data_IF_640152707042
#
_entry.id   IF_640152707042
#
_cell.length_a   1.000
_cell.length_b   1.000
_cell.length_c   1.000
_cell.angle_alpha   90.00
_cell.angle_beta   90.00
_cell.angle_gamma   90.00
#
_symmetry.space_group_name_H-M   'P 1'
#
loop_
_entity.id
_entity.type
_entity.pdbx_description
1 polymer ?
#
# COMPACT_ATOMS: atom_id res chain seq x y z
N UNK A 1 30.74 11.29 -22.33
CA UNK A 1 30.49 9.07 -21.99
C UNK A 1 29.32 9.41 -19.93
N UNK A 2 28.43 9.59 -20.38
CA UNK A 2 27.35 9.28 -19.29
C UNK A 2 27.90 8.03 -18.02
N UNK A 3 28.40 8.21 -16.99
CA UNK A 3 28.40 7.20 -16.65
C UNK A 3 26.99 6.10 -16.01
N UNK A 4 27.32 5.27 -16.05
CA UNK A 4 26.06 4.26 -15.66
C UNK A 4 25.55 3.95 -14.04
N UNK A 5 24.31 4.20 -13.52
CA UNK A 5 23.88 4.43 -11.76
C UNK A 5 24.73 3.17 -11.25
N UNK A 6 25.97 3.84 -10.06
CA UNK A 6 25.96 2.66 -9.24
C UNK A 6 25.03 2.24 -8.42
N UNK A 7 24.79 0.69 -8.10
CA UNK A 7 23.63 0.59 -7.74
C UNK A 7 23.46 0.96 -6.34
N UNK A 8 22.50 1.66 -5.41
CA UNK A 8 22.34 2.27 -4.23
C UNK A 8 22.13 0.81 -3.36
N UNK A 9 23.05 0.48 -2.21
CA UNK A 9 22.79 -0.04 -1.28
C UNK A 9 22.11 0.27 -0.86
N UNK A 10 21.14 -0.57 -0.31
CA UNK A 10 20.23 -0.07 1.10
C UNK A 10 20.07 -0.85 2.22
N UNK A 11 20.53 -0.40 3.25
CA UNK A 11 20.83 -1.42 4.63
C UNK A 11 19.85 -2.73 4.57
N UNK A 12 20.32 -3.77 5.07
CA UNK A 12 19.62 -4.85 4.71
C UNK A 12 18.85 -5.27 5.66
N UNK A 13 18.62 -4.47 6.90
CA UNK A 13 17.53 -4.11 8.00
C UNK A 13 16.80 -3.64 6.86
N UNK A 14 16.62 -2.70 6.11
CA UNK A 14 15.46 -2.47 5.18
C UNK A 14 14.40 -3.01 4.67
N UNK A 15 13.35 -3.42 4.85
CA UNK A 15 12.39 -4.27 4.22
C UNK A 15 12.26 -3.36 2.82
N UNK A 16 12.51 -4.23 1.81
CA UNK A 16 11.52 -3.42 0.56
C UNK A 16 10.57 -2.70 0.90
N UNK A 17 10.39 -1.30 -0.01
CA UNK A 17 9.23 -0.49 0.78
C UNK A 17 7.49 -1.01 -0.14
N UNK A 18 7.65 -2.35 -0.88
CA UNK A 18 6.31 -2.64 -1.12
C UNK A 18 5.93 -4.25 -0.13
N UNK A 19 6.76 -4.48 0.69
CA UNK A 19 6.53 -5.36 1.82
C UNK A 19 5.83 -4.25 2.79
N UNK A 20 6.59 -3.17 3.39
CA UNK A 20 6.24 -2.40 4.41
C UNK A 20 4.83 -1.75 4.00
N UNK A 21 4.56 -1.45 2.56
CA UNK A 21 3.30 -0.81 2.27
C UNK A 21 2.27 -2.46 2.36
N UNK A 22 2.59 -3.62 2.09
CA UNK A 22 1.47 -4.79 2.17
C UNK A 22 1.23 -4.94 3.81
N UNK A 23 2.17 -5.12 4.91
CA UNK A 23 1.94 -4.84 6.29
C UNK A 23 1.16 -3.87 6.40
N UNK A 24 1.49 -2.75 6.49
CA UNK A 24 0.88 -1.57 6.87
C UNK A 24 -0.47 -1.84 6.02
N UNK A 25 -1.01 -2.11 4.99
CA UNK A 25 -2.46 -2.20 4.29
C UNK A 25 -3.21 -3.25 4.88
N UNK A 26 -2.40 -4.36 5.39
CA UNK A 26 -3.11 -5.16 6.39
C UNK A 26 -3.31 -4.85 7.48
N UNK A 27 -2.75 -4.16 8.26
CA UNK A 27 -2.69 -3.43 9.44
C UNK A 27 -3.86 -2.77 9.28
N UNK A 28 -4.12 -1.21 8.30
CA UNK A 28 -5.46 -0.82 8.39
C UNK A 28 -6.54 -1.57 7.91
N UNK A 29 -6.43 -2.78 6.79
CA UNK A 29 -7.85 -3.15 7.07
C UNK A 29 -8.34 -4.22 8.36
N UNK A 30 -7.52 -4.37 9.48
CA UNK A 30 -8.04 -5.14 10.34
C UNK A 30 -8.40 -4.53 11.44
N UNK A 31 -7.94 -2.76 11.17
CA UNK A 31 -8.92 -1.95 11.84
C UNK A 31 -9.82 -0.97 11.50
N UNK A 32 -10.52 -1.75 10.04
CA UNK A 32 -12.29 -1.26 9.72
C UNK A 32 -11.25 0.22 8.89
N UNK A 33 -10.12 0.04 7.98
CA UNK A 33 -9.93 1.74 7.83
C UNK A 33 -9.36 1.19 6.03
N UNK A 34 -9.66 2.05 5.57
CA UNK A 34 -10.00 1.83 3.74
C UNK A 34 -8.89 2.24 3.38
N UNK A 35 -8.05 1.48 2.16
CA UNK A 35 -6.99 1.50 1.66
C UNK A 35 -7.08 1.85 0.20
N UNK A 36 -5.84 2.37 -0.58
CA UNK A 36 -5.92 2.65 -2.08
C UNK A 36 -4.70 1.55 -2.44
N UNK A 37 -5.33 0.89 -3.27
CA UNK A 37 -4.41 -0.07 -4.00
C UNK A 37 -4.02 0.54 -5.70
N UNK A 38 -3.15 0.60 -5.78
CA UNK A 38 -2.65 1.12 -7.05
C UNK A 38 -2.16 -0.18 -8.18
N UNK A 39 -2.40 -0.28 -9.17
CA UNK A 39 -2.09 -1.61 -10.22
C UNK A 39 -1.14 -1.09 -11.16
N UNK A 40 -1.05 -1.85 -12.11
CA UNK A 40 -0.12 -1.16 -13.30
C UNK A 40 -1.10 -0.96 -14.48
N UNK A 41 -0.45 0.33 -15.05
CA UNK A 41 -1.71 0.52 -16.04
C UNK A 41 -2.31 1.38 -15.96
N UNK A 42 -1.89 2.34 -14.18
CA UNK A 42 -3.12 3.71 -13.96
C UNK A 42 -4.04 2.80 -13.45
N UNK A 43 -4.64 1.98 -13.29
CA UNK A 43 -5.56 1.34 -12.35
C UNK A 43 -5.11 1.58 -10.64
N UNK A 44 -6.35 2.27 -10.36
CA UNK A 44 -6.27 2.40 -8.88
C UNK A 44 -7.74 1.76 -8.22
N UNK A 45 -8.27 1.02 -7.05
CA UNK A 45 -9.07 0.85 -5.95
C UNK A 45 -9.14 1.33 -4.72
N UNK A 46 -10.08 1.53 -4.32
CA UNK A 46 -9.92 2.47 -2.79
C UNK A 46 -10.95 0.58 -2.27
N UNK A 47 -10.34 0.39 -1.16
CA UNK A 47 -10.60 -0.99 -0.87
C UNK A 47 -10.85 -0.95 0.76
N UNK A 48 -12.06 -1.39 1.15
CA UNK A 48 -12.68 -1.68 2.54
C UNK A 48 -12.91 -3.03 2.90
N UNK A 49 -12.72 -3.57 4.03
CA UNK A 49 -12.82 -5.03 4.19
C UNK A 49 -14.30 -4.87 4.36
N UNK A 50 -14.71 -6.34 3.79
CA UNK A 50 -16.32 -6.72 3.72
C UNK A 50 -16.94 -6.41 5.33
N UNK A 51 -16.31 -7.35 6.25
CA UNK A 51 -16.40 -7.39 7.76
C UNK A 51 -16.59 -5.69 8.49
N UNK A 52 -15.81 -4.65 7.91
CA UNK A 52 -15.90 -3.50 7.93
C UNK A 52 -16.94 -2.29 7.47
N UNK A 53 -17.50 -3.22 6.55
CA UNK A 53 -18.69 -2.15 6.07
C UNK A 53 -19.92 -1.60 6.78
N UNK A 54 -20.02 -0.48 7.02
CA UNK A 54 -21.13 -0.07 7.81
C UNK A 54 -21.64 1.14 6.92
N UNK A 55 -22.80 1.65 7.11
CA UNK A 55 -23.31 3.07 5.89
C UNK A 55 -22.68 4.30 6.56
N UNK A 56 -22.37 4.35 8.03
CA UNK A 56 -21.08 5.61 8.05
C UNK A 56 -19.47 5.12 7.38
N UNK A 57 -19.33 4.46 7.33
CA UNK A 57 -18.17 3.51 6.89
C UNK A 57 -18.22 3.86 4.82
N UNK A 58 -19.58 3.70 4.56
CA UNK A 58 -19.21 3.80 3.07
C UNK A 58 -19.32 5.50 2.93
N UNK A 59 -20.03 5.97 3.61
CA UNK A 59 -19.84 7.80 3.59
C UNK A 59 -18.70 8.16 3.61
N UNK A 60 -17.45 7.74 3.75
CA UNK A 60 -16.47 8.09 4.59
C UNK A 60 -15.21 8.17 3.05
N UNK A 61 -15.72 6.81 2.08
CA UNK A 61 -15.00 6.30 0.77
C UNK A 61 -14.85 7.27 -0.35
#
# INVERSE_FOLDING_TARGET
MAQPPHPRTFPASRAPRARLAVDRAVSELRRGRPVAVRAGGGVAALVLAAEAVTAEALDDL
#
